data_IF_955139218172
#
_entry.id   IF_955139218172
#
_cell.length_a   1.000
_cell.length_b   1.000
_cell.length_c   1.000
_cell.angle_alpha   90.00
_cell.angle_beta   90.00
_cell.angle_gamma   90.00
#
_symmetry.space_group_name_H-M   'P 1'
#
loop_
_entity.id
_entity.type
_entity.pdbx_description
1 polymer ?
#
# COMPACT_ATOMS: atom_id res chain seq x y z
N UNK A 1 -9.30 -85.77 -42.55
CA UNK A 1 -10.43 -84.87 -42.58
C UNK A 1 -9.87 -83.36 -43.22
N UNK A 2 -10.84 -83.01 -44.32
CA UNK A 2 -11.06 -81.44 -44.54
C UNK A 2 -12.59 -81.38 -44.23
N UNK A 3 -13.56 -80.34 -44.24
CA UNK A 3 -12.82 -78.74 -44.63
C UNK A 3 -13.47 -77.46 -43.91
N UNK A 4 -13.16 -76.60 -43.48
CA UNK A 4 -13.46 -75.06 -43.77
C UNK A 4 -14.64 -74.75 -43.15
N UNK A 5 -15.50 -73.60 -43.52
CA UNK A 5 -14.82 -72.50 -42.63
C UNK A 5 -15.82 -72.07 -41.62
N UNK A 6 -15.69 -70.79 -41.16
CA UNK A 6 -16.43 -70.35 -40.36
C UNK A 6 -17.96 -69.64 -41.17
N UNK A 7 -18.95 -68.93 -40.09
CA UNK A 7 -20.00 -68.44 -40.41
C UNK A 7 -20.28 -67.13 -39.49
N UNK A 8 -20.52 -65.40 -40.40
CA UNK A 8 -21.42 -65.23 -40.28
C UNK A 8 -22.39 -65.14 -40.90
N UNK A 9 -24.00 -64.88 -40.37
CA UNK A 9 -24.80 -63.80 -40.97
C UNK A 9 -25.59 -63.34 -39.57
N UNK A 10 -25.87 -61.96 -39.99
CA UNK A 10 -27.67 -61.30 -40.67
C UNK A 10 -28.36 -61.11 -39.52
N UNK A 11 -28.59 -59.11 -39.23
CA UNK A 11 -29.94 -58.58 -39.98
C UNK A 11 -31.42 -58.81 -39.56
N UNK A 12 -31.79 -58.13 -38.54
CA UNK A 12 -33.01 -57.51 -38.72
C UNK A 12 -33.17 -56.55 -37.87
N UNK A 13 -33.87 -55.40 -38.49
CA UNK A 13 -34.73 -54.80 -38.69
C UNK A 13 -35.67 -54.52 -37.14
N UNK A 14 -35.90 -53.10 -36.89
CA UNK A 14 -37.47 -52.36 -37.09
C UNK A 14 -36.94 -50.85 -36.91
N UNK A 15 -37.02 -50.16 -37.88
CA UNK A 15 -37.86 -48.80 -38.20
C UNK A 15 -38.67 -48.20 -37.04
N UNK A 16 -38.45 -47.02 -36.65
CA UNK A 16 -38.44 -45.81 -37.55
C UNK A 16 -38.98 -44.45 -36.57
N UNK A 17 -39.08 -43.03 -37.46
CA UNK A 17 -39.85 -42.05 -37.12
C UNK A 17 -38.30 -40.89 -37.04
N UNK A 18 -37.94 -40.11 -38.25
CA UNK A 18 -38.69 -39.07 -39.31
C UNK A 18 -38.74 -37.46 -38.17
N UNK A 19 -37.70 -36.57 -39.11
CA UNK A 19 -38.20 -34.99 -39.26
C UNK A 19 -37.68 -34.74 -37.53
N UNK A 20 -37.32 -33.11 -37.98
CA UNK A 20 -36.98 -32.76 -39.08
C UNK A 20 -35.88 -31.25 -38.05
N UNK A 21 -35.41 -30.91 -39.54
CA UNK A 21 -35.42 -29.04 -38.86
C UNK A 21 -34.59 -28.26 -37.83
N UNK A 22 -33.54 -27.53 -38.11
CA UNK A 22 -32.92 -27.04 -39.20
C UNK A 22 -31.65 -25.59 -38.11
N UNK A 23 -30.58 -25.84 -39.34
CA UNK A 23 -29.80 -24.93 -38.99
C UNK A 23 -30.26 -23.32 -39.10
N UNK A 24 -29.49 -22.58 -37.83
CA UNK A 24 -29.56 -20.67 -37.96
C UNK A 24 -28.52 -20.52 -37.86
N UNK A 25 -27.85 -19.74 -38.81
CA UNK A 25 -26.41 -19.10 -39.03
C UNK A 25 -27.51 -17.23 -38.99
N UNK A 26 -26.41 -16.33 -38.98
CA UNK A 26 -26.47 -14.75 -39.45
C UNK A 26 -26.85 -14.93 -40.20
N UNK A 27 -28.12 -13.84 -40.75
CA UNK A 27 -27.18 -12.86 -41.26
C UNK A 27 -27.53 -11.23 -41.11
N UNK A 28 -27.04 -10.23 -41.92
CA UNK A 28 -26.90 -8.75 -41.72
C UNK A 28 -27.89 -7.89 -42.43
N UNK A 29 -27.61 -6.82 -41.84
CA UNK A 29 -27.67 -5.16 -43.14
C UNK A 29 -29.98 -4.58 -42.92
N UNK A 30 -29.02 -3.55 -43.15
CA UNK A 30 -29.91 -2.33 -43.47
C UNK A 30 -31.45 -1.87 -43.74
N UNK A 31 -31.88 -0.79 -43.27
CA UNK A 31 -32.62 0.17 -43.93
C UNK A 31 -33.48 0.43 -42.77
N UNK A 32 -33.38 2.31 -42.83
CA UNK A 32 -33.62 3.80 -43.56
C UNK A 32 -35.14 3.51 -42.95
N UNK A 33 -35.26 5.34 -42.21
CA UNK A 33 -36.50 5.72 -42.11
C UNK A 33 -36.61 6.30 -41.05
N UNK A 34 -36.99 7.71 -40.14
CA UNK A 34 -37.49 9.29 -40.80
C UNK A 34 -36.99 10.17 -39.47
N UNK A 35 -37.01 11.26 -40.03
CA UNK A 35 -36.51 12.64 -39.03
C UNK A 35 -38.45 12.94 -37.89
N UNK A 36 -38.37 13.87 -37.01
CA UNK A 36 -37.30 15.19 -37.15
C UNK A 36 -36.93 16.00 -36.16
N UNK A 37 -35.85 16.92 -36.45
CA UNK A 37 -35.01 18.19 -35.73
C UNK A 37 -36.27 19.02 -34.81
N UNK A 38 -36.03 19.26 -33.76
CA UNK A 38 -36.55 20.62 -33.57
C UNK A 38 -35.13 21.97 -32.65
N UNK A 39 -34.53 22.51 -33.08
CA UNK A 39 -34.29 23.38 -32.86
C UNK A 39 -34.75 24.78 -32.18
N UNK A 40 -34.63 24.82 -30.98
CA UNK A 40 -34.68 25.90 -30.77
C UNK A 40 -33.75 27.28 -30.46
N UNK A 41 -33.42 28.06 -31.31
CA UNK A 41 -32.29 28.73 -30.55
C UNK A 41 -32.84 29.67 -29.38
N UNK A 42 -32.38 30.59 -28.56
CA UNK A 42 -32.41 32.10 -28.03
C UNK A 42 -31.03 32.33 -27.18
N UNK A 43 -30.67 33.40 -27.78
CA UNK A 43 -30.08 34.56 -27.97
C UNK A 43 -29.24 35.03 -26.34
N UNK A 44 -27.74 35.08 -25.88
CA UNK A 44 -27.14 36.16 -25.80
C UNK A 44 -27.99 37.26 -25.25
N UNK A 45 -28.18 37.82 -23.86
CA UNK A 45 -27.44 38.93 -23.11
C UNK A 45 -26.98 39.39 -22.21
N UNK A 46 -25.86 39.92 -22.58
CA UNK A 46 -24.56 41.20 -22.11
C UNK A 46 -25.17 41.48 -21.02
N UNK A 47 -24.43 42.07 -19.51
CA UNK A 47 -23.93 43.09 -18.91
C UNK A 47 -23.66 42.64 -16.98
N UNK A 48 -21.93 42.78 -17.47
CA UNK A 48 -21.03 43.71 -16.09
C UNK A 48 -22.16 44.04 -14.70
N UNK A 49 -20.74 43.47 -13.64
CA UNK A 49 -21.17 44.33 -12.65
C UNK A 49 -21.99 44.34 -11.27
N UNK A 50 -21.26 43.54 -10.18
CA UNK A 50 -21.61 44.38 -9.26
C UNK A 50 -20.44 43.64 -8.30
N UNK A 51 -19.98 44.78 -7.94
CA UNK A 51 -18.89 44.78 -6.96
C UNK A 51 -19.25 45.47 -5.58
N UNK A 52 -18.66 44.91 -4.75
CA UNK A 52 -18.89 45.37 -3.03
C UNK A 52 -20.34 44.80 -2.34
N UNK A 53 -19.49 43.38 -1.54
CA UNK A 53 -20.42 42.49 -0.07
C UNK A 53 -19.01 42.21 0.69
N UNK A 54 -18.28 42.96 1.30
CA UNK A 54 -17.55 42.48 2.51
C UNK A 54 -18.77 41.68 3.70
N UNK A 55 -18.21 40.46 4.13
CA UNK A 55 -18.60 39.96 5.29
C UNK A 55 -19.28 39.13 5.36
N UNK A 56 -18.54 37.57 4.42
CA UNK A 56 -19.15 36.14 4.92
C UNK A 56 -18.01 35.24 4.87
N UNK A 57 -16.75 35.67 4.67
CA UNK A 57 -15.43 34.48 5.10
C UNK A 57 -14.86 34.61 6.77
N UNK A 58 -15.67 35.43 7.52
CA UNK A 58 -15.03 35.31 9.09
C UNK A 58 -15.62 34.15 10.06
N UNK A 59 -16.71 33.45 9.93
CA UNK A 59 -17.40 32.34 10.10
C UNK A 59 -16.52 30.81 10.04
N UNK A 60 -15.98 30.68 9.17
CA UNK A 60 -15.47 29.69 9.00
C UNK A 60 -13.71 29.31 9.90
N UNK A 61 -13.07 30.42 9.75
CA UNK A 61 -12.02 30.80 10.28
C UNK A 61 -11.74 29.93 11.38
N UNK A 62 -12.72 30.74 12.64
CA UNK A 62 -12.84 30.78 14.17
C UNK A 62 -13.02 29.42 14.71
N UNK A 63 -13.97 28.12 13.97
CA UNK A 63 -14.09 26.94 14.25
C UNK A 63 -12.43 26.07 14.14
N UNK A 64 -11.38 26.41 13.56
CA UNK A 64 -10.33 25.67 13.43
C UNK A 64 -9.28 26.02 14.10
N UNK A 65 -9.20 27.38 15.15
CA UNK A 65 -8.25 27.85 16.02
C UNK A 65 -6.17 28.32 14.98
N UNK A 66 -7.02 28.43 13.79
CA UNK A 66 -6.24 29.35 13.23
C UNK A 66 -5.38 30.57 13.01
N UNK A 67 -4.71 31.30 13.30
CA UNK A 67 -4.37 32.61 13.42
C UNK A 67 -4.46 33.61 11.84
N UNK A 68 -4.88 34.91 11.99
CA UNK A 68 -5.51 35.46 10.80
C UNK A 68 -4.55 35.77 10.30
N UNK A 69 -4.26 36.29 9.12
CA UNK A 69 -3.35 36.73 7.75
C UNK A 69 -3.41 37.82 8.38
N UNK A 70 -2.01 38.41 8.59
CA UNK A 70 -1.23 39.27 8.69
C UNK A 70 -0.46 39.94 9.74
N UNK A 71 -0.10 39.25 10.70
CA UNK A 71 0.70 39.30 12.14
C UNK A 71 1.92 38.43 12.07
N UNK A 72 3.00 39.40 10.76
CA UNK A 72 4.32 39.76 10.82
C UNK A 72 4.92 39.43 12.64
N UNK A 73 5.02 38.44 13.09
CA UNK A 73 5.63 38.42 14.69
C UNK A 73 5.39 36.85 14.48
N UNK A 74 7.45 36.44 14.91
CA UNK A 74 7.44 35.59 15.55
C UNK A 74 6.90 35.25 16.77
N UNK A 75 6.24 33.91 16.97
CA UNK A 75 5.92 33.09 17.89
C UNK A 75 5.46 31.51 17.07
N UNK A 76 6.21 30.84 17.59
CA UNK A 76 6.45 29.44 16.84
C UNK A 76 5.22 29.10 17.95
N UNK A 77 4.19 28.40 17.46
CA UNK A 77 3.57 27.48 18.56
C UNK A 77 3.99 26.47 18.66
N UNK A 78 4.47 26.51 20.04
CA UNK A 78 5.13 24.92 20.37
C UNK A 78 4.49 23.83 20.86
N UNK A 79 5.14 22.81 19.80
CA UNK A 79 4.06 21.63 20.07
C UNK A 79 3.98 20.57 21.55
N UNK A 80 3.77 19.49 21.71
CA UNK A 80 3.32 19.12 22.79
C UNK A 80 4.91 18.05 23.69
N UNK A 81 5.99 18.45 22.71
CA UNK A 81 7.37 17.66 23.10
C UNK A 81 8.12 18.66 23.29
N UNK A 82 7.92 19.91 23.53
CA UNK A 82 8.59 21.08 23.93
C UNK A 82 8.18 21.05 25.37
N UNK A 83 7.02 20.99 26.07
CA UNK A 83 6.67 21.22 27.39
C UNK A 83 7.49 20.33 28.34
N UNK A 84 7.97 19.10 27.72
CA UNK A 84 8.49 17.94 28.36
C UNK A 84 10.04 18.57 28.87
N UNK A 85 10.67 19.50 27.50
CA UNK A 85 11.67 20.08 28.10
C UNK A 85 12.25 21.22 28.67
N UNK A 86 11.39 22.02 29.03
CA UNK A 86 11.15 23.35 29.87
C UNK A 86 10.78 22.74 31.04
N UNK A 87 9.78 21.78 31.16
CA UNK A 87 9.99 21.11 32.72
C UNK A 87 11.55 20.33 32.95
N UNK A 88 12.47 20.33 32.27
CA UNK A 88 13.74 19.55 32.53
C UNK A 88 14.74 20.62 32.39
N UNK A 89 14.39 21.64 32.14
CA UNK A 89 15.14 22.90 32.54
C UNK A 89 14.83 23.55 33.89
N UNK A 90 13.53 23.57 33.85
CA UNK A 90 13.19 23.95 35.52
C UNK A 90 13.88 22.88 36.63
N UNK A 91 14.24 22.21 36.43
CA UNK A 91 14.55 20.89 37.29
C UNK A 91 16.10 21.21 37.63
N UNK A 92 16.66 21.75 36.82
CA UNK A 92 18.22 22.19 36.91
C UNK A 92 18.58 23.44 37.66
N UNK A 93 17.64 24.36 37.94
CA UNK A 93 17.47 25.39 38.98
C UNK A 93 17.29 25.15 40.56
N UNK A 94 16.92 23.89 40.60
CA UNK A 94 16.64 23.08 41.82
C UNK A 94 17.48 22.57 42.72
N UNK A 95 18.66 23.00 43.23
CA UNK A 95 20.08 22.40 43.60
C UNK A 95 20.21 21.19 44.22
N UNK A 96 20.26 20.12 43.47
CA UNK A 96 20.57 18.42 44.01
C UNK A 96 21.38 18.22 43.89
N UNK A 97 21.95 17.82 44.79
CA UNK A 97 23.42 17.33 45.37
C UNK A 97 24.49 16.38 44.87
N UNK A 98 25.18 17.01 44.22
CA UNK A 98 26.15 16.42 43.18
C UNK A 98 26.84 15.44 43.45
N UNK A 99 26.47 14.34 44.67
CA UNK A 99 27.22 13.29 44.68
C UNK A 99 26.17 12.22 45.15
N UNK A 100 25.98 11.83 44.45
CA UNK A 100 25.23 10.04 44.45
C UNK A 100 25.18 9.53 43.10
N UNK A 101 25.24 10.15 42.04
CA UNK A 101 25.28 9.70 40.62
C UNK A 101 26.85 8.69 40.22
N UNK A 102 26.77 7.66 41.02
CA UNK A 102 27.48 6.61 40.68
C UNK A 102 27.70 5.87 39.31
N UNK A 103 28.24 5.75 38.89
CA UNK A 103 28.29 5.07 37.63
C UNK A 103 27.12 3.75 37.67
N UNK A 104 26.34 3.78 37.09
CA UNK A 104 26.04 2.51 36.58
C UNK A 104 25.61 1.94 35.53
N UNK A 105 27.15 2.04 34.87
CA UNK A 105 27.52 1.33 33.56
C UNK A 105 26.92 -0.03 33.33
N UNK A 106 25.37 -0.30 33.17
CA UNK A 106 24.92 -1.31 32.90
C UNK A 106 24.82 -1.73 31.23
N UNK A 107 26.42 -2.14 31.10
CA UNK A 107 26.98 -2.85 30.02
C UNK A 107 26.45 -4.49 29.45
N UNK A 108 24.82 -3.85 29.56
CA UNK A 108 23.53 -5.24 30.17
C UNK A 108 22.70 -4.83 28.23
N UNK A 109 22.96 -5.16 27.11
CA UNK A 109 21.62 -5.39 26.22
C UNK A 109 20.99 -6.58 26.34
N UNK A 110 20.22 -6.14 27.53
CA UNK A 110 19.09 -6.94 27.63
C UNK A 110 18.00 -7.02 27.12
N UNK A 111 16.57 -7.78 26.80
CA UNK A 111 15.54 -7.81 26.70
C UNK A 111 14.89 -6.07 26.76
N UNK A 112 15.24 -5.65 27.95
CA UNK A 112 14.60 -4.41 28.51
C UNK A 112 15.03 -3.36 27.59
N UNK A 113 16.18 -3.50 26.68
CA UNK A 113 16.61 -2.38 26.11
C UNK A 113 15.85 -2.29 24.51
N UNK A 114 15.50 -3.30 24.13
CA UNK A 114 15.14 -4.07 22.55
C UNK A 114 13.59 -3.81 22.85
N UNK A 115 13.05 -3.54 23.34
CA UNK A 115 11.43 -3.24 23.94
C UNK A 115 10.81 -1.88 24.59
N UNK A 116 12.15 -1.19 24.98
CA UNK A 116 12.43 0.19 25.40
C UNK A 116 11.13 1.16 24.60
N UNK A 117 10.40 1.84 25.02
CA UNK A 117 9.72 2.85 24.93
C UNK A 117 10.78 4.38 24.29
N UNK A 118 11.54 4.64 25.60
CA UNK A 118 12.94 5.35 25.37
C UNK A 118 13.79 4.85 25.20
N UNK A 119 14.15 4.51 23.94
CA UNK A 119 15.71 3.98 22.99
C UNK A 119 16.83 4.97 23.42
N UNK A 120 17.56 4.29 24.57
CA UNK A 120 18.84 5.08 24.90
C UNK A 120 20.09 4.81 24.00
N UNK A 121 19.27 3.96 22.60
CA UNK A 121 20.71 2.97 21.46
C UNK A 121 20.89 4.67 20.97
N UNK A 122 21.72 4.22 19.69
CA UNK A 122 21.85 5.05 18.38
C UNK A 122 20.54 5.11 17.45
N UNK A 123 20.15 5.89 17.15
CA UNK A 123 19.27 6.50 16.71
C UNK A 123 19.64 5.81 15.10
N UNK A 124 18.42 5.74 14.77
CA UNK A 124 18.73 4.97 13.07
C UNK A 124 18.93 5.89 12.19
N UNK A 125 20.27 5.47 11.35
CA UNK A 125 21.02 6.10 10.23
C UNK A 125 20.37 5.46 8.92
N UNK A 126 19.89 6.55 8.14
CA UNK A 126 19.44 6.27 6.68
C UNK A 126 20.78 6.45 5.80
N UNK A 127 20.76 5.13 5.55
CA UNK A 127 21.96 4.84 4.40
C UNK A 127 23.46 3.98 5.75
N UNK A 128 22.92 4.07 6.15
CA UNK A 128 24.14 3.67 7.99
C UNK A 128 24.23 1.83 7.32
N UNK A 129 25.39 1.41 7.77
CA UNK A 129 25.41 -0.12 7.64
C UNK A 129 24.48 -1.03 7.91
N UNK A 130 23.49 -0.61 9.26
CA UNK A 130 22.25 -1.96 9.46
C UNK A 130 21.08 -1.46 8.22
N UNK A 131 20.91 -0.26 7.68
CA UNK A 131 20.21 -0.63 6.77
C UNK A 131 20.72 -0.55 5.75
N UNK A 132 21.51 -0.82 5.15
CA UNK A 132 21.88 -1.41 3.58
C UNK A 132 22.29 -3.05 4.30
N UNK A 133 22.15 -3.50 5.12
CA UNK A 133 22.26 -4.78 5.38
C UNK A 133 20.90 -5.31 5.25
N UNK A 134 20.57 -4.65 5.48
CA UNK A 134 18.58 -4.96 5.92
C UNK A 134 18.19 -5.28 4.49
N UNK A 135 18.71 -3.75 3.58
CA UNK A 135 18.08 -4.04 2.19
C UNK A 135 18.80 -4.52 1.21
N UNK A 136 19.61 -5.29 1.65
CA UNK A 136 21.00 -6.30 1.06
C UNK A 136 19.63 -7.54 1.07
N UNK A 137 19.64 -8.09 2.71
CA UNK A 137 18.46 -9.10 2.99
C UNK A 137 17.52 -9.67 2.53
N UNK A 138 16.41 -8.05 2.40
CA UNK A 138 15.55 -8.18 1.87
C UNK A 138 15.88 -8.02 -0.39
N UNK A 139 16.18 -8.21 -0.80
CA UNK A 139 17.07 -7.35 -2.29
C UNK A 139 17.41 -9.65 -2.17
N UNK A 140 18.64 -10.18 -1.47
CA UNK A 140 18.68 -11.27 -1.72
C UNK A 140 17.93 -12.56 -1.78
N UNK A 141 16.87 -12.09 -0.21
CA UNK A 141 15.47 -13.23 -0.19
C UNK A 141 14.25 -13.20 -1.27
N UNK A 142 13.95 -11.75 -2.06
CA UNK A 142 13.12 -11.15 -2.91
C UNK A 142 14.03 -12.63 -4.41
N UNK A 143 15.54 -12.18 -4.76
CA UNK A 143 16.02 -12.85 -5.63
C UNK A 143 15.86 -14.66 -5.52
N UNK A 144 16.06 -14.60 -4.76
CA UNK A 144 16.69 -16.29 -4.30
C UNK A 144 15.20 -16.88 -4.54
N UNK A 145 14.15 -15.89 -4.02
CA UNK A 145 12.50 -16.71 -4.24
C UNK A 145 12.26 -16.30 -5.57
N UNK A 146 12.73 -15.22 -6.35
CA UNK A 146 12.35 -14.96 -7.90
C UNK A 146 13.12 -16.47 -8.69
N UNK A 147 14.16 -16.33 -8.29
CA UNK A 147 15.08 -17.55 -9.33
C UNK A 147 14.89 -18.89 -8.71
N UNK A 148 14.77 -19.29 -7.75
CA UNK A 148 14.81 -20.95 -7.01
C UNK A 148 13.56 -21.22 -6.55
N UNK A 149 12.32 -20.17 -6.55
CA UNK A 149 11.04 -20.68 -5.85
C UNK A 149 10.10 -21.43 -6.40
N UNK A 150 10.18 -21.05 -7.86
CA UNK A 150 9.29 -22.15 -8.88
C UNK A 150 9.66 -23.57 -8.90
N UNK A 151 10.95 -24.23 -8.71
CA UNK A 151 11.00 -25.07 -8.41
C UNK A 151 11.25 -25.99 -7.10
N UNK A 152 10.74 -24.93 -6.16
CA UNK A 152 10.73 -26.19 -4.69
C UNK A 152 9.50 -26.84 -4.71
N UNK A 153 9.22 -28.02 -3.83
CA UNK A 153 8.35 -29.19 -3.66
C UNK A 153 7.06 -28.69 -3.10
N UNK A 154 6.14 -29.31 -3.15
CA UNK A 154 4.95 -28.49 -2.51
C UNK A 154 4.99 -28.56 -1.19
N UNK A 155 5.91 -29.34 -0.32
CA UNK A 155 6.29 -29.26 1.04
C UNK A 155 6.71 -27.75 1.93
N UNK A 156 7.38 -27.30 0.59
CA UNK A 156 8.04 -25.95 0.88
C UNK A 156 7.34 -24.88 0.43
N UNK A 157 7.13 -24.55 -0.68
CA UNK A 157 6.04 -24.43 -1.02
C UNK A 157 4.80 -23.66 -0.19
N UNK A 158 4.18 -24.42 1.04
CA UNK A 158 3.32 -24.33 1.59
C UNK A 158 3.91 -23.96 3.20
N UNK A 159 5.09 -24.62 3.38
CA UNK A 159 5.88 -23.92 4.48
C UNK A 159 6.33 -22.39 4.46
N UNK A 160 7.05 -22.13 3.07
CA UNK A 160 6.98 -21.08 2.98
C UNK A 160 5.74 -19.78 2.93
N UNK A 161 4.61 -20.05 2.13
CA UNK A 161 3.67 -19.64 2.27
C UNK A 161 2.92 -19.30 3.39
N UNK A 162 3.09 -20.30 4.20
CA UNK A 162 2.00 -19.98 5.46
C UNK A 162 3.32 -19.54 6.63
N UNK A 163 4.49 -19.65 6.54
CA UNK A 163 5.59 -18.89 6.92
C UNK A 163 5.97 -17.57 6.69
N UNK A 164 5.51 -16.70 5.83
CA UNK A 164 5.03 -15.44 5.51
C UNK A 164 4.10 -14.91 5.93
N UNK A 165 2.82 -15.64 5.42
CA UNK A 165 1.98 -15.28 6.54
C UNK A 165 1.59 -14.96 8.08
N UNK A 166 2.22 -16.22 8.58
CA UNK A 166 2.84 -15.74 10.41
C UNK A 166 3.45 -14.96 10.20
N UNK A 167 4.94 -14.64 9.62
CA UNK A 167 5.53 -13.36 10.26
C UNK A 167 4.86 -11.88 9.68
N UNK A 168 3.54 -12.00 8.79
CA UNK A 168 2.97 -10.27 8.61
C UNK A 168 2.42 -10.71 9.89
N UNK A 169 1.44 -11.97 10.66
CA UNK A 169 0.42 -10.85 10.98
C UNK A 169 1.41 -11.44 12.38
N UNK A 170 2.63 -11.53 12.76
CA UNK A 170 3.28 -11.65 13.76
C UNK A 170 3.96 -10.40 13.91
N UNK A 171 3.96 -9.61 12.85
CA UNK A 171 4.94 -8.37 12.83
C UNK A 171 3.93 -7.14 13.01
N UNK A 172 2.69 -7.21 12.50
CA UNK A 172 1.61 -6.49 12.55
C UNK A 172 1.31 -6.19 14.15
N UNK A 173 0.82 -7.70 14.92
CA UNK A 173 0.03 -7.90 15.90
C UNK A 173 1.33 -7.46 17.32
N UNK A 174 2.39 -8.08 17.08
CA UNK A 174 3.47 -7.48 17.83
C UNK A 174 3.93 -5.91 17.95
N UNK A 175 3.27 -5.16 16.89
CA UNK A 175 3.90 -3.53 16.78
C UNK A 175 2.42 -3.26 17.77
N UNK A 176 1.33 -3.65 17.41
CA UNK A 176 -0.24 -2.83 18.15
C UNK A 176 0.55 -3.03 19.44
N UNK A 177 0.71 -4.46 19.91
CA UNK A 177 0.61 -5.56 21.61
C UNK A 177 1.59 -4.19 22.09
N UNK A 178 3.04 -3.95 21.39
CA UNK A 178 3.92 -3.34 21.96
C UNK A 178 3.34 -1.48 22.25
N UNK A 179 2.84 -1.03 20.93
CA UNK A 179 2.58 0.32 21.03
C UNK A 179 1.24 0.39 22.54
N UNK A 180 0.42 -0.65 22.52
CA UNK A 180 -0.22 -0.94 24.00
C UNK A 180 0.11 -1.45 25.13
N UNK A 181 0.95 -2.11 24.92
CA UNK A 181 2.14 -2.19 26.67
C UNK A 181 3.35 -1.10 26.82
N UNK A 182 3.56 -0.15 26.17
CA UNK A 182 3.97 1.43 26.46
C UNK A 182 2.95 2.50 26.79
N UNK A 183 1.78 2.17 26.65
CA UNK A 183 0.65 2.97 26.52
C UNK A 183 1.01 4.52 25.63
N UNK A 184 1.75 3.78 24.32
CA UNK A 184 1.84 4.96 23.40
C UNK A 184 0.85 4.46 22.40
N UNK A 185 -0.68 3.72 22.36
CA UNK A 185 -1.39 3.28 21.42
C UNK A 185 -2.66 4.44 21.61
N UNK A 186 -2.83 5.06 20.13
CA UNK A 186 -3.99 5.99 20.06
C UNK A 186 -4.61 5.46 18.79
N UNK A 187 -5.99 5.80 18.69
CA UNK A 187 -6.88 5.54 17.51
C UNK A 187 -6.47 6.39 16.42
N UNK A 188 -5.56 7.69 16.57
CA UNK A 188 -5.31 8.66 15.42
C UNK A 188 -4.06 7.87 14.71
N UNK A 189 -3.10 7.28 15.46
CA UNK A 189 -1.89 6.84 14.89
C UNK A 189 -2.00 5.45 14.71
N UNK A 190 -2.62 4.33 15.21
CA UNK A 190 -1.99 2.92 15.25
C UNK A 190 -3.17 2.20 14.74
N UNK A 191 -4.35 2.36 14.02
CA UNK A 191 -5.57 2.15 13.57
C UNK A 191 -4.50 1.62 12.46
N UNK A 192 -5.04 0.07 11.90
CA UNK A 192 -3.79 -0.32 10.26
C UNK A 192 -4.58 0.16 8.93
N UNK A 193 -5.05 1.93 9.14
CA UNK A 193 -5.46 2.51 8.58
C UNK A 193 -3.67 3.47 7.17
N UNK A 194 -2.77 3.30 8.07
CA UNK A 194 -1.78 3.56 7.13
C UNK A 194 -1.36 2.43 5.67
N UNK A 195 -1.51 2.54 4.79
CA UNK A 195 -1.60 1.60 3.63
C UNK A 195 -0.59 0.88 3.88
N UNK A 196 1.17 1.22 4.94
CA UNK A 196 2.01 0.32 4.94
C UNK A 196 1.56 -0.98 5.59
N UNK A 197 0.72 -0.64 7.09
CA UNK A 197 0.23 -1.48 7.97
C UNK A 197 -0.87 -2.01 7.17
N UNK A 198 -1.77 -1.84 6.04
CA UNK A 198 -3.22 -1.92 5.52
C UNK A 198 -2.56 -3.03 4.99
N UNK A 199 -1.45 -3.05 4.17
CA UNK A 199 -1.01 -4.00 3.52
C UNK A 199 0.06 -5.29 4.27
N UNK A 200 0.40 -5.20 5.39
CA UNK A 200 0.85 -6.05 5.93
C UNK A 200 -0.24 -7.22 6.34
N UNK A 201 -1.49 -6.70 6.94
CA UNK A 201 -2.25 -7.61 7.01
C UNK A 201 -3.33 -8.00 5.82
N UNK A 202 -3.29 -7.46 4.96
CA UNK A 202 -3.69 -7.75 3.51
C UNK A 202 -2.67 -8.77 2.84
N UNK A 203 -1.36 -8.59 2.72
CA UNK A 203 -0.82 -9.89 2.01
C UNK A 203 -0.84 -10.86 2.67
N UNK A 204 -0.68 -10.89 4.22
CA UNK A 204 -0.96 -12.00 5.03
C UNK A 204 -2.38 -12.44 5.09
N UNK A 205 -3.32 -12.15 4.84
CA UNK A 205 -4.29 -12.37 4.27
C UNK A 205 -4.47 -12.72 3.05
N UNK A 206 -4.18 -12.70 1.94
CA UNK A 206 -3.44 -13.04 0.51
C UNK A 206 -3.13 -14.55 0.51
N UNK A 207 -1.91 -14.42 1.64
CA UNK A 207 -1.28 -15.71 2.09
C UNK A 207 -2.25 -16.94 2.55
N UNK A 208 -2.54 -16.58 3.33
CA UNK A 208 -3.93 -17.37 4.11
C UNK A 208 -5.02 -18.07 2.93
N UNK A 209 -5.55 -16.90 2.00
CA UNK A 209 -6.82 -17.17 0.95
C UNK A 209 -6.49 -16.46 -0.24
N UNK A 210 -6.04 -17.21 -0.84
CA UNK A 210 -5.36 -16.36 -2.22
C UNK A 210 -6.43 -16.13 -2.72
N UNK A 211 -6.41 -14.99 -3.45
CA UNK A 211 -7.41 -14.19 -3.67
C UNK A 211 -7.26 -13.12 -4.99
N UNK A 212 -7.40 -12.92 -6.38
CA UNK A 212 -6.32 -12.67 -7.70
C UNK A 212 -6.61 -11.27 -7.39
N UNK A 213 -7.61 -10.28 -6.69
CA UNK A 213 -8.25 -9.21 -6.76
C UNK A 213 -6.64 -8.49 -5.43
N UNK A 214 -6.83 -9.01 -4.46
CA UNK A 214 -5.78 -8.97 -3.72
C UNK A 214 -4.60 -8.98 -3.87
N UNK A 215 -4.12 -9.66 -4.52
CA UNK A 215 -2.96 -10.07 -5.03
C UNK A 215 -2.75 -8.71 -5.52
N UNK A 216 -3.46 -8.03 -6.97
CA UNK A 216 -3.38 -6.73 -7.69
C UNK A 216 -2.82 -5.41 -6.62
N UNK A 217 -4.14 -5.59 -5.47
CA UNK A 217 -3.16 -4.18 -4.50
C UNK A 217 -2.42 -5.07 -3.96
N UNK A 218 -1.84 -6.07 -3.82
CA UNK A 218 -0.42 -6.31 -2.86
C UNK A 218 0.96 -5.92 -3.88
N UNK A 219 1.20 -6.60 -4.97
CA UNK A 219 1.70 -6.53 -5.91
C UNK A 219 2.22 -4.61 -6.18
N UNK A 220 0.55 -3.67 -6.54
CA UNK A 220 1.50 -2.91 -7.37
C UNK A 220 1.22 -2.15 -6.05
N UNK A 221 0.17 -1.85 -4.91
CA UNK A 221 0.39 -1.02 -3.74
C UNK A 221 0.96 -1.43 -2.53
N UNK A 222 1.42 -2.43 -2.36
CA UNK A 222 2.44 -3.05 -1.24
C UNK A 222 3.79 -3.51 -1.99
N UNK A 223 4.37 -3.49 -2.65
CA UNK A 223 5.21 -3.24 -3.36
C UNK A 223 5.61 -1.90 -3.54
N UNK A 224 5.31 -1.14 -4.26
CA UNK A 224 5.56 0.25 -4.31
C UNK A 224 5.66 1.33 -3.02
N UNK A 225 4.25 0.56 -2.30
CA UNK A 225 5.04 1.38 -0.82
C UNK A 225 5.50 0.92 0.00
N UNK A 226 6.49 -0.06 -0.19
CA UNK A 226 7.30 -0.72 0.71
C UNK A 226 8.53 -0.75 0.29
N UNK A 227 8.92 -0.59 -1.23
CA UNK A 227 9.79 -0.01 -1.66
C UNK A 227 9.78 1.38 -1.04
N UNK A 228 9.17 2.43 -1.40
CA UNK A 228 9.48 3.51 -0.74
C UNK A 228 9.53 3.56 0.89
N UNK A 229 9.30 3.01 1.46
CA UNK A 229 9.04 3.20 2.93
C UNK A 229 10.62 2.42 2.80
N UNK A 230 11.30 1.15 2.46
CA UNK A 230 12.37 0.87 2.46
C UNK A 230 13.67 1.78 2.30
N UNK A 231 13.28 2.91 1.10
CA UNK A 231 14.54 3.62 0.64
C UNK A 231 14.76 4.91 1.64
N UNK A 232 13.25 5.33 2.31
CA UNK A 232 13.22 6.72 2.99
C UNK A 232 12.49 6.29 4.65
N UNK A 233 13.15 5.61 5.13
CA UNK A 233 12.45 4.57 6.54
C UNK A 233 12.61 5.60 7.22
N UNK A 234 11.17 5.66 8.14
CA UNK A 234 10.77 6.65 9.52
C UNK A 234 10.85 5.59 10.55
N UNK A 235 11.82 4.94 11.08
CA UNK A 235 12.30 4.03 11.79
C UNK A 235 12.09 5.51 13.31
N UNK A 236 12.24 6.74 13.29
CA UNK A 236 12.38 7.47 14.18
C UNK A 236 13.54 7.21 15.23
N UNK A 237 13.48 7.35 16.67
CA UNK A 237 14.52 7.15 17.22
C UNK A 237 14.92 5.73 17.36
N UNK A 238 14.49 4.52 16.72
CA UNK A 238 14.29 3.21 16.91
C UNK A 238 15.73 2.65 16.25
N UNK A 239 16.94 2.58 16.35
CA UNK A 239 18.18 2.05 15.46
C UNK A 239 18.31 0.81 15.84
N UNK A 240 19.26 -0.41 15.10
CA UNK A 240 19.54 -1.63 15.39
C UNK A 240 20.05 -1.50 16.88
N UNK A 241 19.65 -2.74 17.65
CA UNK A 241 18.89 -3.28 17.45
C UNK A 241 17.45 -3.42 17.95
N UNK A 242 17.22 -2.15 17.87
CA UNK A 242 15.77 -1.98 18.72
C UNK A 242 14.30 -3.16 18.01
N UNK A 243 13.60 -3.52 18.84
CA UNK A 243 12.39 -4.09 18.22
C UNK A 243 11.53 -3.27 17.20
N UNK A 244 11.76 -2.08 17.42
CA UNK A 244 11.38 -0.65 15.91
C UNK A 244 11.71 -1.29 15.06
N UNK A 245 13.19 -1.37 14.63
CA UNK A 245 14.00 -1.73 13.65
C UNK A 245 13.60 -3.09 12.94
N UNK A 246 13.46 -4.26 13.24
CA UNK A 246 12.73 -5.04 13.79
C UNK A 246 11.42 -5.17 12.34
N UNK A 247 10.68 -4.71 13.01
CA UNK A 247 9.49 -4.50 13.10
C UNK A 247 9.43 -4.21 11.66
N UNK A 248 9.72 -2.92 11.29
CA UNK A 248 10.14 -2.02 10.38
C UNK A 248 10.48 -2.77 8.95
N UNK A 249 11.67 -3.34 9.20
CA UNK A 249 12.46 -4.03 7.62
C UNK A 249 11.39 -5.42 7.71
N UNK A 250 11.43 -6.15 8.69
CA UNK A 250 10.20 -7.38 9.07
C UNK A 250 9.03 -6.96 7.76
N UNK A 251 8.33 -6.19 8.17
CA UNK A 251 6.93 -5.68 7.82
C UNK A 251 7.00 -5.00 6.35
N UNK A 252 7.67 -4.16 6.02
CA UNK A 252 8.13 -4.08 4.80
C UNK A 252 8.58 -4.83 3.36
N UNK A 253 9.66 -5.67 4.40
CA UNK A 253 10.35 -6.77 3.31
C UNK A 253 9.27 -8.11 3.13
N UNK A 254 8.82 -8.09 4.27
CA UNK A 254 7.71 -9.14 4.42
C UNK A 254 6.50 -9.10 3.17
N UNK A 255 6.20 -7.73 2.89
CA UNK A 255 5.04 -7.56 2.07
C UNK A 255 5.76 -7.80 0.64
N UNK A 256 6.67 -7.35 0.65
CA UNK A 256 7.54 -7.69 -1.24
C UNK A 256 7.74 -9.06 -1.26
N UNK A 257 8.29 -9.70 -0.25
CA UNK A 257 8.59 -11.34 -0.53
C UNK A 257 7.41 -11.99 -0.59
N UNK A 258 5.74 -11.74 0.29
CA UNK A 258 4.69 -12.39 -0.14
C UNK A 258 3.84 -12.02 -1.58
N UNK A 259 4.35 -10.67 -1.89
CA UNK A 259 4.11 -10.28 -3.52
C UNK A 259 4.95 -11.19 -4.56
N UNK A 260 6.31 -11.24 -4.24
CA UNK A 260 7.13 -12.14 -4.80
C UNK A 260 6.95 -13.32 -4.89
N UNK A 261 6.44 -14.24 -3.66
CA UNK A 261 6.29 -15.66 -3.49
C UNK A 261 4.82 -15.45 -4.85
N UNK A 262 3.68 -14.80 -4.35
CA UNK A 262 2.70 -15.20 -5.60
C UNK A 262 3.12 -15.28 -6.87
N UNK A 263 3.68 -14.06 -7.44
CA UNK A 263 4.52 -13.76 -8.52
C UNK A 263 5.26 -14.81 -9.15
N UNK A 264 6.22 -14.96 -8.60
CA UNK A 264 7.34 -16.16 -9.09
C UNK A 264 7.04 -17.44 -8.98
N UNK A 265 6.60 -17.56 -7.52
CA UNK A 265 6.12 -19.50 -6.97
C UNK A 265 4.76 -20.33 -7.53
N UNK A 266 3.97 -19.20 -7.22
CA UNK A 266 2.17 -19.51 -7.93
C UNK A 266 1.91 -19.00 -9.11
N UNK A 267 2.82 -18.06 -10.06
CA UNK A 267 2.86 -17.98 -11.26
C UNK A 267 1.78 -16.56 -11.44
N UNK A 268 1.18 -15.94 -10.54
CA UNK A 268 0.39 -14.82 -10.71
C UNK A 268 1.03 -13.95 -11.37
N UNK A 269 0.14 -12.91 -12.12
CA UNK A 269 0.56 -11.95 -13.31
C UNK A 269 -0.21 -10.45 -12.82
N UNK A 270 0.25 -9.25 -12.40
CA UNK A 270 -0.51 -8.26 -13.07
C UNK A 270 -0.95 -8.09 -14.53
N UNK A 271 -2.44 -7.55 -14.27
CA UNK A 271 -2.67 -7.30 -16.05
C UNK A 271 -2.68 -5.60 -16.07
N UNK A 272 -2.87 -4.96 -17.67
CA UNK A 272 -3.27 -3.99 -17.24
C UNK A 272 -4.30 -3.43 -16.85
N UNK A 273 -5.90 -4.23 -16.68
CA UNK A 273 -7.19 -4.27 -16.00
C UNK A 273 -6.56 -3.48 -14.35
N UNK A 274 -5.01 -4.82 -14.00
CA UNK A 274 -5.53 -4.54 -12.47
C UNK A 274 -4.71 -3.18 -12.15
N UNK A 275 -4.58 -2.51 -13.10
CA UNK A 275 -3.44 -0.77 -12.93
C UNK A 275 -4.33 0.00 -12.41
N UNK A 276 -6.14 0.25 -13.53
CA UNK A 276 -7.37 0.75 -13.72
C UNK A 276 -7.81 0.51 -11.49
N UNK A 277 -7.99 -0.81 -11.47
CA UNK A 277 -8.25 -1.25 -10.67
C UNK A 277 -7.39 -0.79 -8.92
N UNK A 278 -6.34 -1.09 -8.46
CA UNK A 278 -5.96 -0.70 -8.09
C UNK A 278 -6.01 0.74 -7.70
N UNK A 279 -5.54 1.53 -9.13
CA UNK A 279 -5.45 2.58 -8.67
C UNK A 279 -6.67 3.41 -8.31
N UNK A 280 -8.42 3.18 -8.90
CA UNK A 280 -9.13 3.58 -8.77
C UNK A 280 -9.56 3.04 -7.50
N UNK A 281 -9.05 1.85 -6.77
CA UNK A 281 -9.83 0.95 -5.46
C UNK A 281 -8.68 1.67 -4.26
N UNK A 282 -7.52 2.54 -4.73
CA UNK A 282 -6.99 2.96 -3.74
C UNK A 282 -7.40 4.61 -3.52
N UNK A 283 -7.59 5.02 -4.66
CA UNK A 283 -8.44 6.84 -4.63
C UNK A 283 -9.78 6.34 -3.54
N UNK A 284 -10.67 5.61 -4.10
CA UNK A 284 -11.87 5.48 -3.09
C UNK A 284 -11.28 5.02 -1.82
N UNK A 285 -10.14 4.35 -1.52
CA UNK A 285 -9.65 4.25 0.04
C UNK A 285 -9.26 5.89 0.79
N UNK A 286 -8.50 6.41 -0.34
CA UNK A 286 -8.06 7.67 0.28
C UNK A 286 -9.64 8.79 0.78
N UNK A 287 -10.47 8.40 -0.51
CA UNK A 287 -12.05 8.98 0.09
C UNK A 287 -12.54 8.71 1.28
N UNK A 288 -12.43 7.69 1.29
CA UNK A 288 -12.73 6.95 2.99
C UNK A 288 -12.37 7.79 3.73
N UNK A 289 -10.96 7.41 3.47
CA UNK A 289 -9.85 7.81 4.65
C UNK A 289 -9.94 9.65 5.25
N UNK A 290 -10.22 10.56 4.30
CA UNK A 290 -10.60 11.90 4.36
C UNK A 290 -11.78 11.97 5.55
N UNK A 291 -12.84 11.09 5.27
CA UNK A 291 -14.15 10.67 6.40
C UNK A 291 -13.65 10.27 7.57
N UNK A 292 -12.44 9.28 7.76
CA UNK A 292 -12.03 8.79 9.45
C UNK A 292 -11.45 9.56 9.34
N UNK A 293 -9.93 10.21 8.49
CA UNK A 293 -9.41 11.56 9.15
C UNK A 293 -10.07 12.59 9.91
N UNK A 294 -11.11 12.88 9.50
CA UNK A 294 -12.10 14.02 9.87
C UNK A 294 -13.21 13.71 10.79
N UNK A 295 -13.47 12.48 11.10
CA UNK A 295 -14.37 12.29 12.58
C UNK A 295 -13.56 11.86 13.49
N UNK A 296 -11.89 11.37 13.18
CA UNK A 296 -11.11 11.06 14.30
C UNK A 296 -10.25 12.06 14.71
N UNK A 297 -10.28 13.26 14.14
CA UNK A 297 -9.19 14.19 14.11
C UNK A 297 -7.99 13.14 14.46
N UNK A 298 -7.52 12.29 13.07
CA UNK A 298 -6.44 12.06 12.55
C UNK A 298 -5.95 12.13 10.97
N UNK A 299 -4.93 11.77 10.94
CA UNK A 299 -3.84 12.33 9.87
C UNK A 299 -3.94 10.33 8.83
N UNK A 300 -3.96 9.54 9.03
CA UNK A 300 -4.29 8.97 8.15
C UNK A 300 -3.56 8.81 6.45
N UNK A 301 -2.35 8.33 5.96
CA UNK A 301 -1.70 8.63 4.92
C UNK A 301 -1.08 9.68 4.55
N UNK A 302 -1.34 10.86 5.66
CA UNK A 302 -0.64 12.18 5.48
C UNK A 302 -1.93 13.21 4.22
N UNK A 303 -3.07 12.72 4.65
CA UNK A 303 -4.16 13.42 4.23
C UNK A 303 -4.37 14.95 4.48
N UNK A 304 -4.65 15.26 5.43
CA UNK A 304 -4.78 16.32 6.15
C UNK A 304 -3.71 17.42 6.74
N UNK A 305 -2.41 17.12 6.97
CA UNK A 305 -1.53 17.75 6.57
C UNK A 305 -0.41 16.71 6.26
N UNK A 306 1.23 17.62 5.93
CA UNK A 306 2.12 16.61 5.83
C UNK A 306 2.87 16.24 6.84
N UNK A 307 3.79 15.07 7.20
CA UNK A 307 4.72 15.31 8.30
C UNK A 307 5.31 16.25 8.68
N UNK A 308 5.62 15.72 10.20
CA UNK A 308 6.59 17.11 10.66
C UNK A 308 7.94 17.12 10.16
N UNK A 309 8.96 15.78 9.95
CA UNK A 309 9.82 15.32 9.42
C UNK A 309 9.57 15.53 7.52
N UNK A 310 11.12 15.93 7.05
CA UNK A 310 11.20 16.52 6.26
C UNK A 310 10.62 14.89 4.95
N UNK A 311 9.68 15.89 3.97
CA UNK A 311 9.29 14.32 3.24
C UNK A 311 9.32 14.78 1.95
N UNK A 312 9.32 14.07 0.90
CA UNK A 312 8.57 14.62 -0.85
C UNK A 312 7.48 15.23 -0.80
N UNK A 313 6.21 15.26 0.13
CA UNK A 313 5.41 15.85 0.23
C UNK A 313 6.16 17.78 0.32
N UNK A 314 6.98 17.97 0.59
CA UNK A 314 6.98 19.52 1.63
C UNK A 314 7.33 20.22 0.00
N UNK A 315 7.64 19.17 -1.47
CA UNK A 315 7.98 20.09 -2.40
C UNK A 315 6.97 19.87 -3.25
N UNK A 316 5.37 19.43 -2.80
CA UNK A 316 4.36 19.14 -3.73
C UNK A 316 2.80 20.11 -3.69
N UNK A 317 3.25 21.26 -2.99
CA UNK A 317 2.52 22.24 -2.75
C UNK A 317 1.89 22.45 -1.50
N UNK A 318 0.72 23.42 -1.59
CA UNK A 318 0.32 23.51 -0.19
C UNK A 318 -0.96 22.63 0.10
N UNK A 319 -1.98 22.41 1.11
CA UNK A 319 -2.98 21.35 1.05
C UNK A 319 -4.16 22.49 0.70
N UNK A 320 -4.93 21.07 -0.77
CA UNK A 320 -4.80 19.44 -1.05
C UNK A 320 -4.07 19.34 -1.96
N UNK A 321 -2.98 20.50 -2.65
CA UNK A 321 -2.58 20.07 -3.80
C UNK A 321 -1.26 19.54 -4.06
N UNK A 322 -0.71 18.88 -2.64
CA UNK A 322 0.08 17.65 -2.74
C UNK A 322 -0.62 16.67 -2.60
N UNK A 323 -1.70 16.02 -2.67
CA UNK A 323 -2.67 15.21 -2.16
C UNK A 323 -2.53 14.31 -3.84
N UNK A 324 -3.05 15.59 -4.35
CA UNK A 324 -3.14 14.89 -6.05
C UNK A 324 -2.38 15.29 -6.59
N UNK A 325 -0.93 15.92 -6.34
CA UNK A 325 0.19 15.84 -7.27
C UNK A 325 0.83 14.57 -7.11
N UNK A 326 0.79 13.56 -5.55
CA UNK A 326 1.08 12.37 -5.37
C UNK A 326 0.12 11.01 -6.47
N UNK A 327 -0.43 11.78 -7.09
CA UNK A 327 -1.65 10.80 -7.50
C UNK A 327 -0.84 10.23 -8.61
N UNK A 328 0.01 11.30 -9.62
CA UNK A 328 0.88 10.78 -10.67
C UNK A 328 2.16 10.15 -10.25
N UNK A 329 2.44 10.48 -9.14
CA UNK A 329 3.86 9.87 -8.96
C UNK A 329 3.50 8.25 -8.85
N UNK A 330 2.27 8.11 -7.53
CA UNK A 330 2.14 6.91 -7.41
C UNK A 330 1.57 5.62 -8.48
N UNK A 331 0.95 6.90 -10.19
CA UNK A 331 0.50 6.24 -11.41
C UNK A 331 1.73 5.89 -11.87
N UNK A 332 2.90 6.89 -11.88
CA UNK A 332 4.75 6.64 -12.64
C UNK A 332 5.09 5.01 -11.75
N UNK A 333 5.03 4.77 -10.49
CA UNK A 333 5.48 3.43 -9.88
C UNK A 333 4.65 2.14 -9.87
N UNK A 334 3.33 2.62 -10.30
CA UNK A 334 2.27 1.19 -10.67
C UNK A 334 2.81 1.06 -12.44
N UNK A 335 3.19 1.99 -13.33
CA UNK A 335 3.72 1.78 -14.48
C UNK A 335 4.96 1.21 -14.49
N UNK A 336 5.80 1.73 -13.78
CA UNK A 336 7.06 0.49 -13.55
C UNK A 336 7.31 -0.69 -13.32
N UNK A 337 6.27 -1.08 -11.93
CA UNK A 337 6.09 -2.56 -11.75
C UNK A 337 5.15 -2.84 -12.54
N UNK A 338 4.43 -3.09 -13.86
CA UNK A 338 3.65 -3.51 -14.32
C UNK A 338 4.92 -3.63 -15.75
N UNK A 339 5.21 -2.53 -16.15
CA UNK A 339 6.88 -2.17 -17.31
C UNK A 339 7.61 -4.14 -17.67
N UNK A 340 7.84 -4.82 -16.46
CA UNK A 340 8.36 -5.96 -17.31
C UNK A 340 7.42 -7.08 -17.69
N UNK A 341 6.47 -6.79 -17.48
CA UNK A 341 5.08 -7.73 -17.42
C UNK A 341 4.82 -7.47 -19.35
N UNK A 342 4.38 -6.45 -19.48
CA UNK A 342 4.24 -5.51 -20.95
C UNK A 342 5.10 -6.20 -21.84
N UNK A 343 6.42 -5.42 -21.28
CA UNK A 343 7.85 -5.88 -22.40
C UNK A 343 7.64 -7.63 -22.70
N UNK A 344 7.14 -8.32 -21.60
CA UNK A 344 7.47 -9.42 -21.84
C UNK A 344 6.35 -10.33 -22.97
N UNK A 345 4.94 -9.30 -22.46
CA UNK A 345 3.91 -9.91 -23.23
C UNK A 345 4.16 -9.91 -25.01
N UNK A 346 4.63 -8.19 -25.07
CA UNK A 346 4.89 -8.04 -26.38
C UNK A 346 5.77 -8.69 -26.96
N UNK A 347 6.67 -9.47 -26.72
CA UNK A 347 7.84 -10.04 -27.14
C UNK A 347 7.37 -11.39 -27.20
N UNK A 348 6.30 -12.41 -26.71
CA UNK A 348 5.95 -13.45 -26.55
C UNK A 348 4.71 -13.04 -27.69
N UNK A 349 4.07 -12.36 -28.05
CA UNK A 349 3.02 -11.65 -29.19
C UNK A 349 3.63 -11.65 -31.00
N UNK A 350 4.95 -11.29 -30.60
CA UNK A 350 5.78 -11.17 -31.64
C UNK A 350 6.29 -12.41 -32.23
N UNK A 351 6.92 -12.83 -31.25
CA UNK A 351 7.25 -14.35 -31.89
C UNK A 351 6.04 -15.42 -32.25
N UNK A 352 4.81 -15.46 -31.68
CA UNK A 352 3.92 -15.92 -32.37
C UNK A 352 3.36 -15.22 -33.86
N UNK A 353 3.43 -14.38 -34.56
CA UNK A 353 3.41 -13.87 -35.62
C UNK A 353 4.42 -13.82 -36.62
N UNK A 354 5.47 -14.45 -36.20
CA UNK A 354 6.44 -14.74 -36.92
C UNK A 354 6.86 -16.38 -37.16
N UNK A 355 6.22 -17.58 -37.00
CA UNK A 355 5.74 -18.49 -36.55
C UNK A 355 4.53 -18.21 -37.63
#
# INVERSE_FOLDING_TARGET
MAPSPAPTPTTDEVTSRVTSSDTWGLPSRKGRGGLPVLVSSLKVRSRSNWLRCPGKHRRHAQAYGLPPPGASGIAQTQGPWQAEADGAEVRERVGVDRRSVAHRRDGGGGVGSFFAKDYMGAPFQQFGPSHLAALLAIALACLALAHWGWRLGPGWRRLLRYGLAALLLLTGLSWIAWRLATGAFTFQLDLPLHICTAMVFVSAFMLLWPHYHVYEFVYFLGIGGAIQALLTPDVGPYGFPHFGYFHFFAGHGGVILAATYMTAVEGWRPSGRSLLRVFVGTNLYLLFLVGVNWLLHADYMFLMWKPAAPSLLDYLGPWPWYVLASEPIGAVVFLLLYLPFWLGDRRRLQRRAMQ
#
